data_IF_235071531031
#
_entry.id   IF_235071531031
#
_cell.length_a   1.000
_cell.length_b   1.000
_cell.length_c   1.000
_cell.angle_alpha   90.00
_cell.angle_beta   90.00
_cell.angle_gamma   90.00
#
_symmetry.space_group_name_H-M   'P 1'
#
loop_
_entity.id
_entity.type
_entity.pdbx_description
1 polymer ?
#
# COMPACT_ATOMS: atom_id res chain seq x y z
N UNK A 1 38.05 7.93 -30.81
CA UNK A 1 37.49 8.85 -31.20
C UNK A 1 36.47 9.29 -30.08
N UNK A 2 37.65 9.69 -28.43
CA UNK A 2 36.99 10.59 -27.61
C UNK A 2 35.21 11.37 -28.25
N UNK A 3 33.98 11.64 -27.40
CA UNK A 3 34.21 12.59 -27.12
C UNK A 3 33.38 12.55 -25.61
N UNK A 4 33.76 13.00 -25.06
CA UNK A 4 32.74 13.33 -23.65
C UNK A 4 32.40 14.61 -23.77
N UNK A 5 30.55 15.11 -23.49
CA UNK A 5 30.54 16.08 -22.92
C UNK A 5 29.52 15.62 -21.52
N UNK A 6 29.53 16.22 -20.64
CA UNK A 6 29.89 16.14 -19.08
C UNK A 6 28.88 17.73 -18.68
N UNK A 7 27.79 17.59 -18.05
CA UNK A 7 27.17 18.51 -17.23
C UNK A 7 26.02 19.84 -17.33
N UNK A 8 25.03 19.55 -17.18
CA UNK A 8 23.92 20.09 -16.56
C UNK A 8 23.23 19.54 -15.38
N UNK A 9 23.91 19.78 -14.18
CA UNK A 9 23.58 21.03 -13.23
C UNK A 9 22.05 21.02 -12.46
N UNK A 10 22.40 20.64 -11.62
CA UNK A 10 20.73 20.65 -10.50
C UNK A 10 19.83 21.29 -10.57
N UNK A 11 18.59 20.86 -10.90
CA UNK A 11 17.32 21.27 -10.44
C UNK A 11 16.71 20.48 -9.88
N UNK A 12 16.90 20.78 -7.92
CA UNK A 12 15.70 20.42 -7.25
C UNK A 12 14.41 20.69 -7.20
N UNK A 13 13.91 19.79 -8.16
CA UNK A 13 12.27 20.01 -8.23
C UNK A 13 11.69 19.15 -6.71
N UNK A 14 11.38 19.50 -5.90
CA UNK A 14 10.84 19.14 -4.87
C UNK A 14 9.34 18.42 -5.32
N UNK A 15 8.97 18.40 -6.13
CA UNK A 15 7.87 17.10 -6.33
C UNK A 15 7.96 15.92 -5.79
N UNK A 16 7.00 15.82 -5.11
CA UNK A 16 6.74 14.38 -4.91
C UNK A 16 6.33 13.58 -6.35
N UNK A 17 7.26 12.90 -6.45
CA UNK A 17 7.45 12.38 -7.84
C UNK A 17 5.62 11.67 -7.34
N UNK A 18 5.17 11.63 -7.90
CA UNK A 18 3.76 10.78 -7.88
C UNK A 18 4.06 8.99 -8.66
N UNK A 19 4.72 8.50 -7.44
CA UNK A 19 5.59 7.50 -8.19
C UNK A 19 3.93 6.40 -8.21
N UNK A 20 3.63 5.99 -9.95
CA UNK A 20 2.72 5.35 -9.99
C UNK A 20 3.00 3.73 -9.59
N UNK A 21 2.59 3.55 -8.62
CA UNK A 21 2.27 1.85 -7.88
C UNK A 21 1.57 1.22 -8.91
N UNK A 22 2.13 0.02 -9.33
CA UNK A 22 1.25 -1.36 -9.54
C UNK A 22 0.44 -2.54 -8.67
N UNK A 23 -0.51 -2.80 -8.53
CA UNK A 23 -1.35 -2.91 -7.46
C UNK A 23 -0.57 -4.04 -5.96
N UNK A 24 0.60 -4.98 -7.03
CA UNK A 24 1.51 -5.45 -6.22
C UNK A 24 2.25 -4.49 -5.18
N UNK A 25 3.14 -3.94 -6.15
CA UNK A 25 3.38 -3.07 -5.54
C UNK A 25 3.27 -2.49 -4.26
N UNK A 26 2.13 -1.60 -4.30
CA UNK A 26 1.20 -1.09 -3.44
C UNK A 26 1.10 -2.24 -1.93
N UNK A 27 0.47 -3.75 -2.42
CA UNK A 27 0.47 -4.59 -1.26
C UNK A 27 1.92 -5.11 -0.53
N UNK A 28 2.73 -4.97 -1.31
CA UNK A 28 4.11 -5.09 -0.65
C UNK A 28 4.72 -3.77 0.03
N UNK A 29 4.21 -3.02 -0.23
CA UNK A 29 4.04 -1.31 1.02
C UNK A 29 2.96 -1.38 2.00
N UNK A 30 2.25 -1.70 1.45
CA UNK A 30 1.70 -1.98 3.34
C UNK A 30 1.83 -3.18 3.80
N UNK A 31 2.51 -4.13 3.43
CA UNK A 31 2.84 -5.35 4.32
C UNK A 31 4.33 -5.11 4.97
N UNK A 32 4.73 -3.89 4.47
CA UNK A 32 6.30 -3.61 4.74
C UNK A 32 5.71 -2.72 5.90
N UNK A 33 4.74 -1.38 6.00
CA UNK A 33 4.57 -0.67 6.45
C UNK A 33 4.12 -1.30 7.97
N UNK A 34 2.62 -2.18 7.50
CA UNK A 34 2.54 -3.11 8.92
C UNK A 34 3.91 -3.63 9.33
N UNK A 35 4.35 -4.39 9.20
CA UNK A 35 5.35 -5.08 9.70
C UNK A 35 6.33 -4.30 10.71
N UNK A 36 6.71 -3.15 9.72
CA UNK A 36 7.70 -2.02 10.73
C UNK A 36 6.67 -1.66 11.81
N UNK A 37 5.39 -1.29 11.15
CA UNK A 37 4.28 -0.83 12.71
C UNK A 37 4.54 -1.75 13.40
N UNK A 38 4.55 -3.35 13.51
CA UNK A 38 4.10 -4.10 14.27
C UNK A 38 5.54 -4.54 15.38
N UNK A 39 6.41 -4.29 14.64
CA UNK A 39 7.78 -4.45 15.57
C UNK A 39 8.26 -3.06 15.95
N UNK A 40 8.25 -1.72 15.93
CA UNK A 40 8.73 -0.59 16.09
C UNK A 40 7.93 -0.61 17.78
N UNK A 41 8.42 -0.04 18.83
CA UNK A 41 7.96 0.08 20.14
C UNK A 41 7.03 1.42 20.21
N UNK A 42 7.18 2.51 19.38
CA UNK A 42 6.91 4.04 19.45
C UNK A 42 6.10 3.95 17.99
N UNK A 43 4.50 5.05 18.02
CA UNK A 43 4.08 4.93 16.68
C UNK A 43 5.02 5.63 15.47
N UNK A 44 4.93 4.98 14.48
CA UNK A 44 5.73 5.63 13.20
C UNK A 44 4.83 6.53 12.43
N UNK A 45 5.77 6.94 11.41
CA UNK A 45 4.64 7.70 10.66
C UNK A 45 4.05 7.37 9.88
N UNK A 46 2.69 8.49 9.74
CA UNK A 46 1.15 7.77 9.26
C UNK A 46 1.75 7.34 7.65
N UNK A 47 0.95 6.39 6.89
CA UNK A 47 1.00 6.78 5.53
C UNK A 47 -0.40 6.55 5.16
N UNK A 48 -1.02 7.40 4.83
CA UNK A 48 -2.64 7.61 4.33
C UNK A 48 -2.54 7.27 2.84
N UNK A 49 -1.80 7.52 2.34
CA UNK A 49 -2.04 7.50 0.74
C UNK A 49 -1.55 5.86 -0.04
N UNK A 50 -1.12 4.78 1.14
CA UNK A 50 -1.14 3.82 0.87
C UNK A 50 -2.30 3.04 1.81
N UNK A 51 -2.65 3.49 2.88
CA UNK A 51 -4.18 3.51 3.65
C UNK A 51 -5.21 3.56 2.16
N UNK A 52 -5.55 4.50 2.30
CA UNK A 52 -6.12 5.27 0.70
C UNK A 52 -6.26 4.15 -0.26
N UNK A 53 -4.96 4.25 -1.13
CA UNK A 53 -4.87 3.44 -2.43
C UNK A 53 -5.22 2.22 -2.33
N UNK A 54 -5.09 1.84 -0.87
CA UNK A 54 -5.75 -0.02 -0.81
C UNK A 54 -6.97 -0.31 -0.54
N UNK A 55 -7.64 0.91 0.17
CA UNK A 55 -9.03 0.64 0.47
C UNK A 55 -10.13 0.67 -0.64
N UNK A 56 -9.34 2.20 -1.83
CA UNK A 56 -9.89 2.11 -3.36
C UNK A 56 -9.87 0.53 -4.36
N UNK A 57 -8.29 0.30 -4.18
CA UNK A 57 -8.67 -1.03 -4.78
C UNK A 57 -9.48 -2.07 -4.52
N UNK A 58 -9.38 -2.24 -3.54
CA UNK A 58 -10.08 -3.56 -2.42
C UNK A 58 -11.75 -3.03 -2.65
N UNK A 59 -12.39 -1.70 -3.29
CA UNK A 59 -13.58 -1.33 -3.10
C UNK A 59 -13.63 -1.68 -4.54
N UNK A 60 -13.12 -1.49 -5.50
CA UNK A 60 -12.72 -2.02 -7.17
C UNK A 60 -12.97 -3.24 -7.20
N UNK A 61 -12.35 -4.10 -6.53
CA UNK A 61 -11.99 -5.78 -6.50
C UNK A 61 -13.30 -6.20 -6.09
N UNK A 62 -14.04 -5.37 -5.03
CA UNK A 62 -15.37 -5.83 -4.91
C UNK A 62 -16.22 -6.15 -5.66
N UNK A 63 -16.37 -4.33 -6.78
CA UNK A 63 -17.34 -4.31 -7.64
C UNK A 63 -17.20 -5.52 -8.69
N UNK A 64 -15.91 -5.35 -9.34
CA UNK A 64 -15.61 -7.00 -10.24
C UNK A 64 -16.57 -7.98 -9.61
N UNK A 65 -16.08 -8.59 -8.30
CA UNK A 65 -16.33 -9.76 -8.33
C UNK A 65 -18.22 -9.48 -7.63
N UNK A 66 -18.92 -8.76 -7.32
CA UNK A 66 -20.06 -8.38 -7.56
C UNK A 66 -21.01 -8.78 -8.63
N UNK A 67 -20.64 -8.37 -10.07
CA UNK A 67 -20.53 -8.70 -11.62
C UNK A 67 -20.53 -10.12 -12.18
N UNK A 68 -19.21 -10.78 -11.28
CA UNK A 68 -18.49 -12.14 -11.86
C UNK A 68 -19.50 -13.30 -11.50
N UNK A 69 -19.86 -14.36 -12.42
CA UNK A 69 -20.48 -15.51 -12.12
C UNK A 69 -19.83 -15.90 -11.01
N UNK A 70 -20.61 -15.99 -9.79
CA UNK A 70 -20.52 -17.14 -8.51
C UNK A 70 -19.79 -18.22 -8.54
N UNK A 71 -20.06 -19.11 -9.49
CA UNK A 71 -19.26 -20.52 -9.75
C UNK A 71 -17.95 -20.97 -10.17
N UNK A 72 -17.24 -19.96 -10.92
CA UNK A 72 -15.70 -19.28 -10.72
C UNK A 72 -14.89 -19.69 -10.12
N UNK A 73 -13.89 -21.29 -9.74
CA UNK A 73 -12.81 -21.28 -9.04
C UNK A 73 -12.14 -19.74 -8.61
N UNK A 74 -11.84 -18.61 -10.04
CA UNK A 74 -11.55 -17.61 -9.91
C UNK A 74 -11.89 -16.69 -9.11
N UNK A 75 -13.15 -16.81 -9.17
CA UNK A 75 -13.73 -15.62 -8.27
C UNK A 75 -14.02 -15.86 -6.29
N UNK A 76 -14.25 -17.64 -6.06
CA UNK A 76 -13.47 -18.03 -5.10
C UNK A 76 -11.78 -17.61 -4.96
N UNK A 77 -10.95 -17.47 -5.33
CA UNK A 77 -9.69 -16.88 -5.26
C UNK A 77 -9.03 -15.49 -4.98
N UNK A 78 -10.10 -14.76 -5.55
CA UNK A 78 -10.07 -13.26 -5.67
C UNK A 78 -10.93 -13.13 -4.21
N UNK A 79 -11.97 -13.76 -3.42
CA UNK A 79 -12.58 -12.95 -2.13
C UNK A 79 -11.20 -13.72 -1.44
N UNK A 80 -10.61 -15.12 -1.56
CA UNK A 80 -9.92 -15.07 -0.72
C UNK A 80 -8.35 -14.16 -0.17
N UNK A 81 -8.18 -13.59 -1.78
CA UNK A 81 -6.84 -12.55 -1.59
C UNK A 81 -7.62 -10.95 -1.73
N UNK A 82 -8.95 -10.92 -1.58
CA UNK A 82 -9.35 -9.60 -0.54
C UNK A 82 -9.41 -9.98 1.12
N UNK A 83 -9.77 -10.47 0.96
CA UNK A 83 -9.90 -11.08 2.66
C UNK A 83 -8.36 -11.07 3.33
N UNK A 84 -7.44 -11.42 2.82
CA UNK A 84 -5.95 -11.40 2.86
C UNK A 84 -5.20 -10.18 3.32
N UNK A 85 -5.74 -9.12 2.41
CA UNK A 85 -5.60 -7.69 1.95
C UNK A 85 -6.25 -7.22 2.97
N UNK A 86 -7.54 -7.08 3.40
CA UNK A 86 -8.36 -6.56 4.05
C UNK A 86 -7.94 -6.82 5.53
N UNK A 87 -7.43 -7.95 6.14
CA UNK A 87 -7.05 -8.30 6.96
C UNK A 87 -5.83 -7.91 7.37
N UNK A 88 -4.70 -7.69 6.65
CA UNK A 88 -3.39 -6.87 6.48
C UNK A 88 -3.49 -5.49 6.88
N UNK A 89 -4.28 -4.63 6.28
CA UNK A 89 -4.80 -3.44 6.05
C UNK A 89 -5.20 -3.38 8.04
N UNK A 90 -6.20 -4.06 8.03
CA UNK A 90 -7.05 -4.13 9.63
C UNK A 90 -5.89 -3.93 10.82
N UNK A 91 -4.91 -4.99 10.54
CA UNK A 91 -4.37 -5.26 11.51
C UNK A 91 -3.07 -4.14 11.42
N UNK A 92 -2.55 -3.14 10.61
CA UNK A 92 -1.75 -2.20 10.71
C UNK A 92 -2.72 -1.25 11.26
N UNK A 93 -3.82 -0.62 10.86
CA UNK A 93 -4.51 -0.12 11.35
C UNK A 93 -4.65 0.10 13.36
N UNK A 94 -4.87 -1.32 13.33
CA UNK A 94 -5.02 -1.64 14.85
C UNK A 94 -3.68 -1.70 16.09
N UNK A 95 -2.39 -2.20 15.04
CA UNK A 95 -1.45 -2.04 15.67
C UNK A 95 -1.03 -0.28 15.76
N UNK A 96 -1.88 0.46 14.74
CA UNK A 96 -1.33 2.29 15.25
C UNK A 96 -2.17 2.61 16.24
N UNK A 97 -3.51 2.14 16.51
CA UNK A 97 -4.48 2.62 17.37
C UNK A 97 -3.83 2.16 18.87
N UNK A 98 -3.45 0.82 18.87
CA UNK A 98 -3.15 0.31 20.26
C UNK A 98 -1.75 1.04 20.73
N UNK A 99 -1.22 1.69 19.85
CA UNK A 99 -0.09 2.55 20.09
C UNK A 99 -0.46 4.13 20.35
N UNK A 100 -1.27 4.83 19.52
CA UNK A 100 -1.74 6.30 20.08
C UNK A 100 -1.76 6.10 21.84
N UNK A 101 -2.55 5.26 22.37
CA UNK A 101 -2.79 5.48 24.19
C UNK A 101 -1.72 5.72 24.73
N UNK A 102 -0.37 4.98 23.89
CA UNK A 102 1.14 4.57 24.75
C UNK A 102 1.71 6.27 24.60
N UNK A 103 1.32 7.50 23.90
CA UNK A 103 1.99 8.60 23.59
C UNK A 103 1.39 9.80 24.17
N UNK A 104 0.67 9.23 25.47
CA UNK A 104 -0.19 10.29 26.24
C UNK A 104 0.06 10.15 27.32
#
# INVERSE_FOLDING_TARGET
MTEEQDFLGQDSDGGSEEVVLTPAELIERLEQAWMNEKFAPELLESKPEIVECVMEQLEHMEENLRRAKREDLKVSIHQMEMERIRYVLSSYLRCRLMKFPNQI
#
